data_IF_198292185783
#
_entry.id   IF_198292185783
#
_cell.length_a   1.000
_cell.length_b   1.000
_cell.length_c   1.000
_cell.angle_alpha   90.00
_cell.angle_beta   90.00
_cell.angle_gamma   90.00
#
_symmetry.space_group_name_H-M   'P 1'
#
loop_
_entity.id
_entity.type
_entity.pdbx_description
1 polymer ?
#
# COMPACT_ATOMS: atom_id res chain seq x y z
N UNK A 1 16.09 11.93 13.39
CA UNK A 1 14.43 11.12 13.00
C UNK A 1 14.51 9.32 12.95
N UNK A 2 13.63 8.86 13.48
CA UNK A 2 13.75 7.51 13.92
C UNK A 2 13.29 6.95 12.61
N UNK A 3 14.32 6.37 12.21
CA UNK A 3 14.23 5.22 11.13
C UNK A 3 13.20 4.04 11.31
N UNK A 4 11.97 4.59 11.35
CA UNK A 4 10.99 3.48 11.45
C UNK A 4 11.21 2.20 10.21
N UNK A 5 11.53 0.46 11.04
CA UNK A 5 11.82 0.06 10.32
C UNK A 5 10.86 -0.79 10.65
N UNK A 6 9.99 -1.66 9.56
CA UNK A 6 8.81 -2.15 9.56
C UNK A 6 9.22 -4.12 9.38
N UNK A 7 9.01 -4.74 10.82
CA UNK A 7 9.27 -6.22 10.73
C UNK A 7 10.96 -6.74 10.46
N UNK A 8 11.77 -5.60 11.00
CA UNK A 8 13.24 -5.21 10.46
C UNK A 8 13.32 -5.81 8.99
N UNK A 9 12.28 -5.50 7.99
CA UNK A 9 12.86 -5.87 6.81
C UNK A 9 12.44 -4.30 6.10
N UNK A 10 11.81 -3.71 6.30
CA UNK A 10 10.93 -2.67 4.93
C UNK A 10 11.34 -0.94 5.78
N UNK A 11 12.25 -0.39 5.42
CA UNK A 11 12.70 0.35 5.95
C UNK A 11 11.77 2.01 5.91
N UNK A 12 10.89 2.64 5.79
CA UNK A 12 9.87 3.68 5.50
C UNK A 12 10.96 4.80 5.21
N UNK A 13 10.32 5.19 4.33
CA UNK A 13 11.29 6.11 3.35
C UNK A 13 10.59 7.55 3.57
N UNK A 14 9.49 7.39 3.33
CA UNK A 14 8.31 9.05 3.24
C UNK A 14 6.88 8.13 3.09
N UNK A 15 6.18 9.22 3.60
CA UNK A 15 4.44 9.05 3.64
C UNK A 15 4.07 9.19 2.20
N UNK A 16 3.01 8.75 1.42
CA UNK A 16 3.30 8.84 -0.25
C UNK A 16 0.83 9.64 -0.08
N UNK A 17 0.56 9.11 1.23
CA UNK A 17 -0.92 9.63 0.98
C UNK A 17 -1.78 8.92 2.88
N UNK A 18 -2.49 9.77 3.17
CA UNK A 18 -3.36 9.17 4.35
C UNK A 18 -4.79 9.34 3.66
N UNK A 19 -5.47 8.85 4.07
CA UNK A 19 -7.08 8.31 4.29
C UNK A 19 -7.85 7.62 4.88
N UNK A 20 -8.99 7.68 4.84
CA UNK A 20 -10.30 7.62 5.98
C UNK A 20 -10.36 5.66 6.28
N UNK A 21 -9.36 4.96 5.54
CA UNK A 21 -8.80 3.20 5.70
C UNK A 21 -7.67 3.59 5.76
N UNK A 22 -6.54 3.92 6.19
CA UNK A 22 -5.23 3.79 5.69
C UNK A 22 -4.37 4.78 5.55
N UNK A 23 -3.03 4.48 5.79
CA UNK A 23 -1.53 5.58 5.52
C UNK A 23 -0.88 4.60 4.63
N UNK A 24 -0.32 5.15 3.18
CA UNK A 24 0.61 4.48 2.41
C UNK A 24 2.00 5.14 2.57
N UNK A 25 2.73 4.48 2.49
CA UNK A 25 4.55 5.20 2.59
C UNK A 25 4.81 4.08 1.47
N UNK A 26 6.68 4.83 1.27
CA UNK A 26 7.21 4.15 0.37
C UNK A 26 8.20 3.86 1.64
N UNK A 27 8.44 2.62 1.16
CA UNK A 27 9.43 1.84 2.16
C UNK A 27 10.67 0.78 0.90
N UNK A 28 12.28 0.86 2.15
CA UNK A 28 13.05 0.01 0.81
C UNK A 28 12.80 -1.36 1.61
N UNK A 29 12.72 -2.23 0.67
CA UNK A 29 12.76 -4.10 1.46
C UNK A 29 14.96 -4.34 1.46
N UNK A 30 14.63 -3.93 2.92
CA UNK A 30 16.22 -3.99 3.57
C UNK A 30 16.77 -5.81 3.07
N UNK A 31 15.35 -6.26 2.93
CA UNK A 31 16.58 -7.91 2.81
C UNK A 31 16.64 -8.40 1.34
N UNK A 32 16.52 -7.36 0.42
CA UNK A 32 16.79 -7.47 -1.06
C UNK A 32 17.66 -6.59 -1.54
N UNK A 33 18.75 -7.46 -2.26
CA UNK A 33 19.90 -6.38 -2.95
C UNK A 33 19.01 -5.77 -3.91
N UNK A 34 19.55 -4.34 -3.32
CA UNK A 34 19.86 -2.51 -4.22
C UNK A 34 18.43 -2.57 -3.46
N UNK A 35 17.88 -2.82 -2.11
CA UNK A 35 17.29 -2.27 -1.90
C UNK A 35 15.61 -1.73 -2.45
N UNK A 36 15.21 -2.42 -3.16
CA UNK A 36 14.17 -1.67 -4.30
C UNK A 36 12.55 -1.23 -3.31
N UNK A 37 12.68 0.01 -3.78
CA UNK A 37 11.07 0.56 -2.91
C UNK A 37 10.23 -0.76 -3.21
N UNK A 38 9.13 -0.32 -2.12
CA UNK A 38 7.82 -1.34 -2.20
C UNK A 38 6.94 0.28 -1.62
N UNK A 39 5.72 -0.10 -2.00
CA UNK A 39 4.81 0.58 -1.70
C UNK A 39 3.92 -0.64 -0.14
N UNK A 40 4.15 0.56 1.06
CA UNK A 40 3.36 0.01 2.70
C UNK A 40 2.05 0.80 2.54
N UNK A 41 1.26 -0.46 2.76
CA UNK A 41 -0.24 0.01 3.13
C UNK A 41 -0.49 -0.19 4.29
N UNK A 42 -0.72 0.50 5.49
CA UNK A 42 -1.01 0.42 6.92
C UNK A 42 -2.42 0.59 7.05
N UNK A 43 -3.65 -0.37 7.55
CA UNK A 43 -4.40 -0.14 8.09
C UNK A 43 -4.79 0.25 8.76
N UNK A 44 -5.69 1.74 9.16
CA UNK A 44 -5.54 2.63 10.44
C UNK A 44 -7.38 2.57 10.24
N UNK A 45 -7.97 1.84 11.17
CA UNK A 45 -9.55 2.06 10.92
C UNK A 45 -9.88 3.35 11.61
N UNK A 46 -11.10 3.80 11.62
CA UNK A 46 -11.50 5.42 12.35
C UNK A 46 -12.11 4.56 13.55
N UNK A 47 -12.35 3.88 13.55
CA UNK A 47 -13.44 3.16 14.72
C UNK A 47 -12.30 2.36 15.31
N UNK A 48 -12.48 1.90 16.85
CA UNK A 48 -10.89 1.43 17.91
C UNK A 48 -12.29 0.18 18.25
N UNK A 49 -13.70 0.69 17.78
CA UNK A 49 -14.16 -0.92 18.58
C UNK A 49 -14.47 -2.03 17.80
N UNK A 50 -13.83 -3.85 18.82
CA UNK A 50 -13.85 -4.79 18.11
C UNK A 50 -14.54 -5.09 16.99
N UNK A 51 -15.58 -4.72 17.10
CA UNK A 51 -16.63 -5.17 15.76
C UNK A 51 -15.92 -4.66 14.14
N UNK A 52 -15.75 -3.42 14.68
CA UNK A 52 -15.35 -2.42 13.46
C UNK A 52 -13.39 -3.24 12.78
N UNK A 53 -12.78 -3.06 14.11
CA UNK A 53 -11.44 -3.53 14.08
C UNK A 53 -11.29 -5.14 13.10
N UNK A 54 -12.41 -6.02 13.37
CA UNK A 54 -12.42 -7.31 13.11
C UNK A 54 -13.09 -6.57 11.22
N UNK A 55 -13.84 -6.20 11.41
CA UNK A 55 -14.80 -6.32 10.02
C UNK A 55 -13.71 -5.40 8.99
N UNK A 56 -12.64 -4.62 9.67
CA UNK A 56 -11.53 -3.95 8.82
C UNK A 56 -10.40 -4.82 8.28
N UNK A 57 -9.94 -5.63 9.00
CA UNK A 57 -8.98 -6.81 9.68
C UNK A 57 -9.82 -7.45 8.01
N UNK A 58 -10.68 -8.37 7.95
CA UNK A 58 -11.09 -9.27 7.00
C UNK A 58 -11.63 -8.49 5.86
N UNK A 59 -11.73 -7.63 5.70
CA UNK A 59 -12.01 -6.60 4.26
C UNK A 59 -10.10 -6.33 3.40
N UNK A 60 -9.03 -5.99 4.44
CA UNK A 60 -7.54 -6.23 3.95
C UNK A 60 -7.16 -7.65 4.24
N UNK A 61 -7.49 -8.60 5.10
CA UNK A 61 -6.95 -10.23 4.85
C UNK A 61 -7.36 -10.96 2.87
N UNK A 62 -8.73 -10.39 2.84
CA UNK A 62 -9.55 -10.53 1.75
C UNK A 62 -9.14 -9.57 0.51
N UNK A 63 -7.97 -8.30 0.59
CA UNK A 63 -7.18 -7.68 -0.71
C UNK A 63 -5.75 -8.35 -0.78
N UNK A 64 -5.40 -8.93 0.38
CA UNK A 64 -4.33 -9.64 0.50
C UNK A 64 -4.27 -10.91 -0.44
N UNK A 65 -5.97 -11.70 -0.54
CA UNK A 65 -5.73 -12.79 -0.81
C UNK A 65 -6.05 -12.64 -2.55
N UNK A 66 -6.94 -11.67 -2.30
CA UNK A 66 -7.17 -11.39 -4.14
C UNK A 66 -5.59 -11.03 -4.87
N UNK A 67 -4.90 -10.03 -4.40
CA UNK A 67 -4.04 -9.67 -4.70
C UNK A 67 -3.25 -11.13 -5.02
N UNK A 68 -2.86 -11.97 -4.06
CA UNK A 68 -1.75 -13.07 -3.90
C UNK A 68 -2.81 -13.87 -6.00
N UNK A 69 -4.21 -14.23 -5.75
CA UNK A 69 -4.52 -15.00 -6.54
C UNK A 69 -4.14 -14.66 -7.75
N UNK A 70 -4.19 -12.50 -8.55
CA UNK A 70 -3.91 -12.08 -9.47
C UNK A 70 -2.64 -12.47 -9.86
N UNK A 71 -1.80 -12.95 -8.60
CA UNK A 71 -0.59 -12.80 -9.52
C UNK A 71 0.41 -11.59 -10.18
N UNK A 72 1.55 -11.93 -10.85
CA UNK A 72 1.99 -10.81 -11.96
C UNK A 72 1.33 -10.49 -12.93
N UNK A 73 0.99 -8.86 -12.90
CA UNK A 73 0.19 -8.73 -14.09
C UNK A 73 0.63 -6.99 -14.44
N UNK A 74 1.04 -6.76 -15.82
CA UNK A 74 1.88 -5.63 -15.77
C UNK A 74 1.50 -4.20 -15.75
N UNK A 75 -0.77 -4.29 -15.35
CA UNK A 75 -1.20 -3.32 -14.91
C UNK A 75 -1.71 -3.40 -13.69
N UNK A 76 -1.42 -4.36 -12.46
CA UNK A 76 -1.58 -4.48 -11.46
C UNK A 76 -0.63 -4.26 -10.35
N UNK A 77 -0.16 -3.94 -9.25
CA UNK A 77 0.77 -3.70 -8.98
C UNK A 77 0.60 -5.05 -7.74
N UNK A 78 2.06 -5.96 -7.82
CA UNK A 78 2.11 -7.21 -7.31
C UNK A 78 1.58 -6.99 -5.52
N UNK A 79 1.47 -8.08 -5.27
CA UNK A 79 1.38 -8.64 -3.69
C UNK A 79 3.02 -8.60 -3.31
N UNK A 80 3.97 -7.95 -2.56
CA UNK A 80 5.00 -8.50 -1.85
C UNK A 80 5.08 -8.99 -0.36
N UNK A 81 4.27 -8.53 0.26
CA UNK A 81 3.90 -9.40 2.02
C UNK A 81 2.76 -8.73 2.30
N UNK A 82 2.22 -9.68 3.40
CA UNK A 82 1.17 -9.17 4.44
C UNK A 82 1.84 -9.53 5.45
N UNK A 83 1.58 -8.77 6.24
CA UNK A 83 1.92 -8.85 7.86
C UNK A 83 1.40 -8.31 8.78
N UNK A 84 1.66 -8.42 10.23
CA UNK A 84 1.40 -7.91 11.31
C UNK A 84 2.54 -7.19 12.25
N UNK A 85 1.83 -6.23 12.90
CA UNK A 85 3.35 -5.82 13.28
C UNK A 85 2.79 -4.93 14.74
N UNK A 86 2.59 -5.22 16.06
CA UNK A 86 2.08 -4.80 17.44
C UNK A 86 0.73 -5.00 17.00
N UNK A 87 -0.18 -3.80 17.07
CA UNK A 87 -1.86 -4.36 16.43
C UNK A 87 -2.11 -3.58 15.06
N UNK A 88 -1.15 -3.32 14.40
CA UNK A 88 -1.21 -3.14 13.13
C UNK A 88 -1.31 -3.75 11.64
N UNK A 89 -1.68 -4.12 11.13
CA UNK A 89 -1.95 -4.60 9.59
C UNK A 89 -1.34 -4.02 8.97
N UNK A 90 -0.54 -4.83 7.66
CA UNK A 90 0.25 -4.36 6.75
C UNK A 90 0.40 -5.03 5.47
N UNK A 91 0.16 -3.82 3.95
CA UNK A 91 0.43 -4.75 2.90
C UNK A 91 1.66 -4.18 2.16
N UNK A 92 2.78 -4.74 1.61
CA UNK A 92 3.52 -4.55 0.89
C UNK A 92 3.14 -5.03 -0.60
N UNK A 93 3.29 -4.12 -1.45
CA UNK A 93 2.82 -3.87 -2.91
C UNK A 93 4.27 -3.58 -3.89
N UNK A 94 3.95 -3.82 -4.46
CA UNK A 94 5.19 -3.27 -6.01
C UNK A 94 5.01 -1.35 -5.60
N UNK A 95 5.95 -0.79 -6.11
CA UNK A 95 5.92 0.39 -5.93
C UNK A 95 5.93 1.33 -7.30
N UNK A 96 4.65 1.69 -7.84
CA UNK A 96 4.81 2.44 -9.33
C UNK A 96 5.50 3.67 -8.98
N UNK A 97 6.17 3.63 -9.70
CA UNK A 97 7.11 5.58 -9.93
C UNK A 97 6.01 6.09 -10.88
N UNK A 98 5.54 7.07 -10.40
CA UNK A 98 4.50 8.11 -11.63
C UNK A 98 3.75 8.89 -10.44
N UNK A 99 2.63 9.49 -11.44
CA UNK A 99 1.13 10.34 -10.79
C UNK A 99 0.10 9.15 -10.58
N UNK A 100 -0.94 9.63 -9.94
CA UNK A 100 -2.07 9.51 -9.99
C UNK A 100 -2.70 9.68 -11.13
N UNK A 101 -3.69 8.47 -11.97
CA UNK A 101 -4.58 9.68 -13.18
C UNK A 101 -5.48 10.74 -12.80
N UNK A 102 -5.91 11.29 -11.53
CA UNK A 102 -6.15 12.57 -11.00
C UNK A 102 -5.15 13.27 -10.96
N UNK A 103 -4.33 13.50 -10.83
CA UNK A 103 -2.96 14.60 -11.31
C UNK A 103 -3.31 15.30 -13.20
N UNK A 104 -3.38 14.27 -14.03
CA UNK A 104 -3.60 14.11 -15.55
C UNK A 104 -5.12 14.65 -15.57
N UNK A 105 -5.96 13.94 -15.41
CA UNK A 105 -7.36 14.26 -15.66
C UNK A 105 -7.80 14.65 -14.17
N UNK A 106 -8.05 16.59 -14.76
CA UNK A 106 -8.72 17.34 -13.99
C UNK A 106 -9.88 17.23 -14.71
N UNK A 107 -10.92 17.71 -13.59
CA UNK A 107 -12.25 17.83 -13.61
C UNK A 107 -12.44 18.98 -14.87
N UNK A 108 -13.21 18.55 -15.80
CA UNK A 108 -13.73 19.45 -17.06
C UNK A 108 -12.16 19.63 -18.08
N UNK A 109 -11.27 18.98 -18.48
CA UNK A 109 -10.62 18.58 -19.12
C UNK A 109 -10.67 17.38 -19.62
N UNK A 110 -10.86 17.35 -20.99
CA UNK A 110 -11.11 16.15 -21.50
C UNK A 110 -9.77 15.64 -22.41
N UNK A 111 -9.39 14.62 -22.27
CA UNK A 111 -8.43 14.05 -22.91
C UNK A 111 -8.80 13.92 -24.78
N UNK A 112 -7.61 13.92 -25.40
CA UNK A 112 -7.97 13.19 -26.98
C UNK A 112 -8.05 11.95 -26.73
N UNK A 113 -9.00 11.67 -28.11
CA UNK A 113 -9.37 10.31 -28.09
C UNK A 113 -8.97 9.66 -29.35
N UNK A 114 -7.99 11.00 -29.77
CA UNK A 114 -6.87 10.33 -30.73
C UNK A 114 -5.64 9.85 -30.50
N UNK A 115 -5.63 8.48 -30.72
CA UNK A 115 -4.14 7.65 -30.41
C UNK A 115 -3.13 8.51 -31.20
#
# INVERSE_FOLDING_TARGET
>A
MLELTLVSRYKIIKELSHGGFGQTFIAEDMHLPGHPKCAIKLLKPLDTRPEVLEAAKKLFDREAQTLYKLGKHNQIPSLLAHFEQGAEFYLAQEFIEGQVLSAEIQPGTKLSESY
#
